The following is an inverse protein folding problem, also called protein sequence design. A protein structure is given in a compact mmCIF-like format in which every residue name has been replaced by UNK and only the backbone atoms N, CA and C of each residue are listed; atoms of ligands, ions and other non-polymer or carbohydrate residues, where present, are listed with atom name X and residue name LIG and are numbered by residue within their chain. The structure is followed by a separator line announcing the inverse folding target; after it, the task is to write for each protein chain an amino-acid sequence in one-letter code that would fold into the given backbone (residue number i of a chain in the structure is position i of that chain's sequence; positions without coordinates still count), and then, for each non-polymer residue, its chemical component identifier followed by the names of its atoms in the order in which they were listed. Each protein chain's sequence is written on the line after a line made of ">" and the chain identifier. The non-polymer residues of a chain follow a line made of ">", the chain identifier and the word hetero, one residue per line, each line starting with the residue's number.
data_IF_670660413702
#
_entry.id   IF_670660413702
#
_cell.length_a   1.000
_cell.length_b   1.000
_cell.length_c   1.000
_cell.angle_alpha   90.00
_cell.angle_beta   90.00
_cell.angle_gamma   90.00
#
_symmetry.space_group_name_H-M   'P 1'
#
loop_
_entity.id
_entity.type
_entity.pdbx_description
1 polymer ?
#
# COMPACT_ATOMS: atom_id res chain seq x y z
N UNK A 1 46.67 42.72 39.49
CA UNK A 1 47.52 41.76 38.95
C UNK A 1 46.60 40.07 39.14
N UNK A 2 46.59 39.44 38.27
CA UNK A 2 46.09 38.20 38.43
C UNK A 2 44.78 37.53 38.14
N UNK A 3 44.44 37.14 36.77
CA UNK A 3 43.60 37.22 36.26
C UNK A 3 42.62 35.48 36.76
N UNK A 4 41.56 35.67 36.21
CA UNK A 4 40.05 34.31 36.32
C UNK A 4 39.83 34.50 34.77
N UNK A 5 39.35 33.90 33.59
CA UNK A 5 39.04 33.53 32.91
C UNK A 5 38.06 32.55 32.89
N UNK A 6 36.50 33.47 33.18
CA UNK A 6 35.35 31.90 33.46
C UNK A 6 34.64 32.08 32.50
N UNK A 7 34.58 30.69 31.71
CA UNK A 7 34.42 30.26 30.35
C UNK A 7 32.63 30.49 29.87
N UNK A 8 32.69 31.41 28.51
CA UNK A 8 31.63 31.42 28.15
C UNK A 8 31.72 30.83 26.74
N UNK A 9 31.75 29.44 26.65
CA UNK A 9 31.97 28.59 25.54
C UNK A 9 30.53 28.30 25.72
N UNK A 10 29.83 28.40 25.40
CA UNK A 10 28.30 27.87 24.75
C UNK A 10 28.06 28.27 23.12
N UNK A 11 28.68 27.94 22.05
CA UNK A 11 28.77 27.32 21.02
C UNK A 11 27.01 27.92 21.04
N UNK A 12 27.10 28.35 19.42
CA UNK A 12 25.92 28.57 19.08
C UNK A 12 25.62 27.75 18.13
N UNK A 13 24.96 26.74 18.04
CA UNK A 13 24.71 25.22 17.48
C UNK A 13 23.42 25.70 16.80
N UNK A 14 24.03 26.15 15.23
CA UNK A 14 23.22 26.13 14.01
C UNK A 14 22.41 24.79 14.04
N UNK A 15 21.46 24.79 14.35
CA UNK A 15 20.60 23.46 13.81
C UNK A 15 21.28 22.82 12.06
N UNK A 16 21.49 22.22 12.40
CA UNK A 16 22.48 21.13 11.39
C UNK A 16 21.21 20.91 10.33
N UNK A 17 21.11 21.17 9.36
CA UNK A 17 20.18 21.36 8.10
C UNK A 17 19.25 19.17 8.44
N UNK A 18 18.58 19.33 9.01
CA UNK A 18 17.85 18.06 9.00
C UNK A 18 16.97 18.04 8.17
N UNK A 19 17.63 17.35 6.93
CA UNK A 19 16.56 16.93 5.66
C UNK A 19 15.73 16.05 6.13
N UNK A 20 14.46 16.73 6.42
CA UNK A 20 13.31 16.19 6.58
C UNK A 20 13.07 15.02 5.59
N UNK A 21 13.24 13.88 6.18
CA UNK A 21 12.81 12.62 5.19
C UNK A 21 11.53 12.76 5.16
N UNK A 22 10.81 13.49 4.37
CA UNK A 22 9.22 13.13 3.78
C UNK A 22 9.12 11.73 4.00
N UNK A 23 7.70 11.17 4.82
CA UNK A 23 7.46 10.18 5.23
C UNK A 23 6.67 9.74 3.98
N UNK A 24 7.09 8.33 3.53
CA UNK A 24 6.22 8.11 2.11
C UNK A 24 5.36 7.09 2.55
N UNK A 25 3.77 7.90 2.51
CA UNK A 25 2.98 7.30 2.59
C UNK A 25 2.35 6.26 1.80
N UNK A 26 1.88 4.99 2.23
CA UNK A 26 2.04 4.16 0.70
C UNK A 26 0.55 3.43 0.35
N UNK A 27 -0.33 3.82 1.08
CA UNK A 27 -1.69 3.58 1.53
C UNK A 27 -2.49 5.05 1.47
N UNK A 28 -4.15 4.57 1.89
CA UNK A 28 -4.54 5.24 2.22
C UNK A 28 -6.42 5.04 2.57
N UNK A 29 -6.12 5.27 3.80
CA UNK A 29 -7.67 4.95 4.86
C UNK A 29 -8.66 5.39 3.98
N UNK A 30 -9.64 4.63 3.59
CA UNK A 30 -10.67 4.96 2.97
C UNK A 30 -12.01 5.36 3.41
N UNK A 31 -12.24 3.99 4.82
CA UNK A 31 -13.37 4.04 5.44
C UNK A 31 -12.94 3.19 6.60
N UNK A 32 -13.50 3.51 7.33
CA UNK A 32 -13.51 3.06 9.36
C UNK A 32 -14.55 3.69 9.91
N UNK A 33 -15.38 1.93 10.18
CA UNK A 33 -16.52 2.09 10.72
C UNK A 33 -16.09 1.58 11.85
N UNK A 34 -16.88 1.60 12.93
CA UNK A 34 -17.01 1.12 14.34
C UNK A 34 -18.18 1.48 14.73
N UNK A 35 -18.70 0.29 15.61
CA UNK A 35 -20.16 0.07 16.10
C UNK A 35 -20.34 0.84 17.27
N UNK A 36 -19.18 1.20 17.89
CA UNK A 36 -19.38 1.86 19.20
C UNK A 36 -19.17 3.52 19.06
N UNK A 37 -18.47 4.00 17.85
CA UNK A 37 -18.40 5.61 18.13
C UNK A 37 -18.72 5.65 16.03
N UNK A 38 -19.93 6.89 15.67
CA UNK A 38 -20.08 7.33 14.61
C UNK A 38 -18.30 8.13 14.41
N UNK A 39 -17.66 7.49 13.94
CA UNK A 39 -16.04 8.74 13.58
C UNK A 39 -16.87 8.98 13.33
N UNK A 40 -16.26 11.00 12.86
CA UNK A 40 -16.69 11.94 11.99
C UNK A 40 -16.04 11.75 10.56
N UNK A 41 -16.89 12.07 9.74
CA UNK A 41 -16.65 11.84 8.21
C UNK A 41 -15.29 12.49 7.57
N UNK A 42 -14.41 12.52 8.27
CA UNK A 42 -12.92 13.45 8.05
C UNK A 42 -11.86 12.35 7.91
N UNK A 43 -12.19 11.14 8.07
CA UNK A 43 -10.86 9.68 8.08
C UNK A 43 -10.98 9.23 7.01
N UNK A 44 -11.79 9.94 5.84
CA UNK A 44 -12.08 9.41 4.28
C UNK A 44 -10.67 10.02 3.46
N UNK A 45 -10.05 9.24 2.76
CA UNK A 45 -9.29 9.63 2.01
C UNK A 45 -7.25 9.90 2.90
N UNK A 46 -7.20 9.75 4.19
CA UNK A 46 -6.27 9.84 4.60
C UNK A 46 -4.81 8.85 4.72
N UNK A 47 -4.25 9.92 4.04
CA UNK A 47 -2.39 8.88 3.56
C UNK A 47 -2.31 8.33 4.92
N UNK A 48 -1.85 6.98 4.69
CA UNK A 48 -1.26 6.02 5.97
C UNK A 48 0.14 5.32 5.38
N UNK A 49 0.02 4.26 6.46
CA UNK A 49 1.67 3.15 6.43
C UNK A 49 0.54 1.90 6.88
N UNK A 50 1.09 0.78 6.56
CA UNK A 50 0.64 -0.34 6.98
C UNK A 50 2.03 -1.31 8.04
N UNK A 51 1.61 -1.45 8.95
CA UNK A 51 2.57 -2.30 9.16
C UNK A 51 2.11 -3.80 9.95
N UNK A 52 2.44 -4.66 9.19
CA UNK A 52 2.14 -6.03 9.73
C UNK A 52 2.99 -6.79 10.67
N UNK A 53 2.91 -6.71 11.73
CA UNK A 53 3.40 -7.37 13.00
C UNK A 53 2.85 -9.21 13.22
N UNK A 54 3.40 -9.74 14.30
CA UNK A 54 3.13 -11.08 14.35
C UNK A 54 1.51 -10.93 15.67
N UNK A 55 2.14 -10.14 16.29
CA UNK A 55 0.68 -9.42 17.62
C UNK A 55 -0.16 -8.65 17.26
N UNK A 56 -0.27 -8.06 15.67
CA UNK A 56 -1.38 -6.95 15.25
C UNK A 56 -1.39 -6.43 14.50
N UNK A 57 -1.78 -5.20 14.13
CA UNK A 57 -1.94 -4.36 12.80
C UNK A 57 -1.91 -3.13 13.18
N UNK A 58 -0.34 -2.07 12.60
CA UNK A 58 -0.65 -0.98 13.31
C UNK A 58 -0.79 -0.33 11.85
N UNK A 59 -1.44 0.64 11.60
CA UNK A 59 -1.84 1.80 10.89
C UNK A 59 -1.55 3.18 11.14
N UNK A 60 -0.78 3.48 10.61
CA UNK A 60 0.39 4.90 10.80
C UNK A 60 -0.20 5.91 9.93
N UNK A 61 -0.66 6.88 10.38
CA UNK A 61 -0.99 7.91 10.21
C UNK A 61 -1.22 9.31 10.40
N UNK A 62 -1.77 10.49 9.87
CA UNK A 62 -2.12 11.73 10.56
C UNK A 62 -3.61 11.74 10.66
N UNK A 63 -4.42 10.64 11.13
CA UNK A 63 -5.70 10.94 11.33
C UNK A 63 -6.57 12.17 11.89
N UNK A 64 -6.12 12.33 13.02
CA UNK A 64 -6.19 13.65 13.89
C UNK A 64 -5.08 13.78 14.43
N UNK A 65 -5.49 15.53 15.11
CA UNK A 65 -3.88 16.10 15.96
C UNK A 65 -3.57 15.21 16.73
N UNK A 66 -4.35 14.37 18.07
CA UNK A 66 -3.78 13.77 18.68
C UNK A 66 -3.61 12.13 18.10
N UNK A 67 -4.21 11.67 17.13
CA UNK A 67 -4.28 10.18 17.00
C UNK A 67 -3.64 10.44 15.69
N UNK A 68 -2.21 9.33 15.89
CA UNK A 68 -1.54 9.21 14.77
C UNK A 68 -1.43 7.98 14.73
N UNK A 69 -2.02 6.88 15.51
CA UNK A 69 -1.81 5.11 14.82
C UNK A 69 -3.03 5.00 15.46
N UNK A 70 -3.48 3.64 14.51
CA UNK A 70 -4.68 2.73 15.06
C UNK A 70 -3.93 1.72 15.13
N UNK A 71 -3.91 1.08 15.92
CA UNK A 71 -3.62 -0.49 16.52
C UNK A 71 -4.81 -1.31 16.34
N UNK A 72 -4.50 -2.22 16.03
CA UNK A 72 -5.26 -3.41 15.56
C UNK A 72 -5.05 -4.88 16.57
N UNK A 73 -5.62 -5.31 17.23
CA UNK A 73 -4.63 -6.50 18.14
C UNK A 73 -5.09 -7.77 17.15
N UNK A 74 -4.47 -8.89 16.73
CA UNK A 74 -4.88 -10.24 16.31
C UNK A 74 -5.91 -10.71 16.69
N UNK A 75 -6.13 -10.99 17.87
CA UNK A 75 -7.27 -11.84 18.16
C UNK A 75 -8.64 -10.63 18.25
N UNK A 76 -8.47 -9.66 17.94
CA UNK A 76 -9.68 -8.86 17.58
C UNK A 76 -10.02 -9.01 15.96
N UNK A 77 -9.29 -9.77 15.06
CA UNK A 77 -9.30 -9.35 13.98
C UNK A 77 -9.97 -10.93 13.15
N UNK A 78 -11.19 -10.81 13.15
CA UNK A 78 -11.65 -11.68 12.51
C UNK A 78 -11.39 -12.21 10.93
N UNK A 79 -11.32 -11.07 9.88
CA UNK A 79 -10.79 -11.31 8.92
C UNK A 79 -10.07 -10.90 8.24
N UNK A 80 -9.03 -11.03 7.14
CA UNK A 80 -8.29 -9.93 6.36
C UNK A 80 -8.85 -10.19 5.06
N UNK A 81 -9.21 -9.15 3.90
CA UNK A 81 -9.72 -9.73 2.53
C UNK A 81 -8.40 -8.46 1.71
N UNK A 82 -8.06 -9.00 0.85
CA UNK A 82 -7.16 -8.81 0.12
C UNK A 82 -8.04 -8.81 -1.50
N UNK A 83 -8.25 -7.41 -1.74
CA UNK A 83 -9.02 -7.78 -3.05
C UNK A 83 -7.98 -6.90 -4.11
N UNK A 84 -7.09 -7.75 -5.22
CA UNK A 84 -6.50 -7.37 -5.85
C UNK A 84 -7.09 -6.69 -7.28
N UNK A 85 -6.32 -5.28 -7.62
CA UNK A 85 -6.53 -4.52 -8.81
C UNK A 85 -7.12 -5.18 -9.77
N UNK A 86 -7.67 -4.63 -10.53
CA UNK A 86 -8.14 -5.05 -12.35
C UNK A 86 -6.67 -4.90 -12.85
N UNK A 87 -6.31 -5.93 -13.57
CA UNK A 87 -5.10 -6.12 -14.42
C UNK A 87 -5.11 -5.70 -15.65
N UNK A 88 -5.06 -5.10 -16.57
CA UNK A 88 -5.20 -4.41 -17.73
C UNK A 88 -4.01 -4.33 -18.56
N UNK A 89 -3.84 -5.20 -19.85
CA UNK A 89 -2.64 -4.85 -20.62
C UNK A 89 -3.28 -4.35 -21.98
N UNK A 90 -2.86 -3.20 -22.57
CA UNK A 90 -2.90 -2.84 -23.42
C UNK A 90 -1.77 -2.28 -24.12
N UNK A 91 -0.43 -3.59 -24.74
CA UNK A 91 0.31 -3.47 -25.75
C UNK A 91 0.65 -2.90 -26.92
N UNK A 92 1.52 -2.28 -27.50
CA UNK A 92 1.18 -1.61 -29.21
C UNK A 92 1.99 -2.94 -30.00
N UNK A 93 1.82 -3.18 -31.10
CA UNK A 93 2.29 -4.30 -31.98
C UNK A 93 4.23 -4.08 -32.17
N UNK A 94 5.28 -4.81 -31.68
CA UNK A 94 6.05 -4.67 -31.41
C UNK A 94 6.39 -4.05 -30.22
N UNK A 95 6.01 -3.78 -29.17
CA UNK A 95 6.52 -3.88 -28.14
C UNK A 95 7.52 -4.76 -27.18
N UNK A 96 8.44 -4.70 -26.36
CA UNK A 96 9.27 -5.18 -25.93
C UNK A 96 7.98 -6.54 -24.90
N UNK A 97 7.24 -5.61 -24.01
CA UNK A 97 6.11 -6.59 -23.60
C UNK A 97 5.25 -7.33 -24.58
N UNK A 98 4.71 -6.98 -25.50
CA UNK A 98 3.39 -7.71 -27.07
C UNK A 98 4.41 -8.74 -27.04
N UNK A 99 5.93 -8.27 -27.15
CA UNK A 99 6.47 -9.84 -27.87
C UNK A 99 6.62 -11.26 -26.87
N UNK A 100 7.01 -10.24 -25.19
CA UNK A 100 6.85 -11.28 -24.68
C UNK A 100 5.44 -11.74 -24.11
N UNK A 101 4.46 -11.12 -24.17
CA UNK A 101 2.99 -11.89 -23.73
C UNK A 101 2.93 -12.59 -24.87
N UNK A 102 3.33 -12.63 -25.77
CA UNK A 102 2.96 -13.78 -27.39
C UNK A 102 3.98 -14.77 -27.46
N UNK A 103 4.99 -14.58 -26.49
CA UNK A 103 6.01 -16.07 -26.33
C UNK A 103 5.26 -16.92 -24.98
N UNK A 104 4.19 -16.53 -24.64
CA UNK A 104 3.79 -17.13 -23.25
C UNK A 104 4.33 -16.70 -21.84
N UNK A 105 5.56 -15.83 -21.84
CA UNK A 105 5.93 -15.23 -20.47
C UNK A 105 4.98 -14.50 -19.88
N UNK A 106 4.61 -14.80 -18.96
CA UNK A 106 3.96 -14.36 -17.85
C UNK A 106 3.81 -12.92 -17.55
N UNK A 107 2.56 -12.32 -17.46
CA UNK A 107 2.50 -11.12 -17.12
C UNK A 107 3.29 -10.18 -16.05
N UNK A 108 3.38 -11.07 -15.37
CA UNK A 108 4.15 -10.36 -14.15
C UNK A 108 5.86 -10.11 -14.38
N UNK A 109 6.42 -10.81 -14.94
CA UNK A 109 7.53 -10.49 -15.73
C UNK A 109 7.83 -9.50 -16.83
N UNK A 110 6.67 -9.55 -17.76
CA UNK A 110 6.69 -8.99 -19.00
C UNK A 110 6.38 -7.34 -18.77
N UNK A 111 5.68 -7.20 -17.40
CA UNK A 111 5.58 -5.92 -17.32
C UNK A 111 6.47 -5.42 -17.15
N UNK A 112 7.75 -5.68 -16.76
CA UNK A 112 9.13 -4.80 -16.72
C UNK A 112 9.61 -4.25 -17.80
N UNK A 113 9.44 -4.88 -19.02
CA UNK A 113 9.34 -3.95 -20.13
C UNK A 113 8.64 -3.33 -20.79
N UNK A 114 7.46 -3.37 -19.98
CA UNK A 114 6.60 -2.00 -20.64
C UNK A 114 7.34 -1.04 -21.28
N UNK A 115 7.10 -0.06 -22.24
CA UNK A 115 7.89 1.28 -22.59
C UNK A 115 7.08 2.11 -22.26
N UNK A 116 5.59 2.00 -22.26
CA UNK A 116 5.08 3.64 -21.74
C UNK A 116 4.04 3.08 -20.70
N UNK A 117 3.86 3.71 -19.74
CA UNK A 117 2.47 3.16 -18.92
C UNK A 117 1.40 3.26 -18.94
N UNK A 118 0.66 2.98 -20.18
CA UNK A 118 -0.90 2.78 -20.36
C UNK A 118 -0.33 0.92 -20.85
N UNK A 119 0.74 0.41 -21.10
CA UNK A 119 0.70 -0.63 -22.04
C UNK A 119 0.47 -1.87 -20.38
N UNK A 120 0.75 -1.60 -19.53
CA UNK A 120 0.35 -2.27 -18.23
C UNK A 120 0.36 -1.41 -16.54
N UNK A 121 -1.33 -1.78 -16.69
CA UNK A 121 -1.27 -1.23 -15.22
C UNK A 121 -2.64 -2.74 -14.19
N UNK A 122 -2.01 -1.80 -13.51
CA UNK A 122 -2.75 -2.81 -12.33
C UNK A 122 -3.87 -1.92 -11.82
N UNK A 123 -4.89 -1.62 -11.40
CA UNK A 123 -5.73 -1.25 -10.87
C UNK A 123 -5.82 -1.03 -8.95
N UNK A 124 -5.76 -0.23 -7.97
CA UNK A 124 -5.59 -0.25 -7.38
C UNK A 124 -6.13 -1.44 -6.26
N UNK A 125 -4.65 -1.97 -5.27
CA UNK A 125 -5.29 -3.12 -4.17
C UNK A 125 -6.27 -2.57 -2.94
N UNK A 126 -7.19 -3.11 -2.81
CA UNK A 126 -8.26 -2.66 -1.49
C UNK A 126 -8.02 -3.83 -0.35
N UNK A 127 -7.84 -3.20 0.84
CA UNK A 127 -7.37 -3.86 1.65
C UNK A 127 -8.73 -3.79 2.97
N UNK A 128 -8.91 -4.86 3.33
CA UNK A 128 -10.44 -4.48 4.54
C UNK A 128 -10.15 -6.09 5.55
N UNK A 129 -9.73 -5.01 6.71
CA UNK A 129 -9.41 -5.65 7.93
C UNK A 129 -10.59 -5.45 8.68
N UNK A 130 -11.64 -6.18 9.48
CA UNK A 130 -12.78 -6.95 9.80
C UNK A 130 -11.85 -6.86 10.78
N UNK A 131 -12.84 -6.80 12.33
CA UNK A 131 -12.64 -6.46 13.40
C UNK A 131 -13.64 -6.51 14.02
N UNK A 132 -13.62 -7.33 15.55
CA UNK A 132 -15.07 -7.25 16.62
C UNK A 132 -15.80 -6.13 16.38
N UNK A 133 -15.24 -4.93 16.97
CA UNK A 133 -15.96 -3.91 16.94
C UNK A 133 -16.04 -2.75 15.50
N UNK A 134 -14.92 -2.98 15.02
CA UNK A 134 -14.84 -2.02 14.00
C UNK A 134 -14.49 -2.68 12.61
N UNK A 135 -14.08 -1.81 11.58
CA UNK A 135 -13.73 -1.99 9.55
C UNK A 135 -12.90 -1.28 9.47
N UNK A 136 -11.81 -1.49 9.02
CA UNK A 136 -11.12 -0.46 8.37
C UNK A 136 -10.62 -0.97 6.87
N UNK A 137 -10.96 -0.18 5.88
CA UNK A 137 -10.84 0.10 4.37
C UNK A 137 -9.72 0.54 3.96
N UNK A 138 -8.54 0.23 3.83
CA UNK A 138 -7.43 1.53 2.89
C UNK A 138 -7.44 0.78 1.30
N UNK A 139 -6.56 1.15 0.67
CA UNK A 139 -6.48 1.07 -0.43
C UNK A 139 -4.42 1.62 -1.01
N UNK A 140 -4.11 0.25 -1.71
CA UNK A 140 -2.71 0.71 -1.92
C UNK A 140 -2.87 0.33 -3.47
N UNK A 141 -1.50 0.78 -4.18
CA UNK A 141 -1.16 0.66 -5.70
C UNK A 141 -1.38 -1.02 -5.56
N UNK A 142 -1.69 -1.17 -7.02
CA UNK A 142 -2.58 -2.82 -7.33
C UNK A 142 -0.92 -3.74 -7.62
N UNK A 143 0.30 -3.20 -7.35
CA UNK A 143 1.62 -3.74 -8.00
C UNK A 143 1.89 -4.31 -6.33
N UNK A 144 1.31 -3.50 -5.02
CA UNK A 144 1.93 -4.41 -3.47
C UNK A 144 1.05 -5.53 -3.32
N UNK A 145 0.41 -6.11 -4.52
CA UNK A 145 -0.49 -7.18 -3.92
C UNK A 145 0.27 -8.53 -3.43
N UNK A 146 1.06 -8.70 -3.82
CA UNK A 146 1.98 -9.96 -3.79
C UNK A 146 3.13 -9.72 -2.47
N UNK A 147 3.48 -8.17 -2.38
CA UNK A 147 3.98 -8.16 -1.62
C UNK A 147 3.68 -8.23 -0.01
N UNK A 148 2.26 -7.17 -0.09
CA UNK A 148 1.23 -7.57 0.86
C UNK A 148 1.01 -9.07 1.56
N UNK A 149 0.29 -9.80 0.47
CA UNK A 149 -0.06 -11.23 0.75
C UNK A 149 1.13 -11.83 1.43
N UNK A 150 2.44 -12.12 0.68
CA UNK A 150 3.67 -12.35 1.70
C UNK A 150 3.87 -12.00 2.87
N UNK A 151 3.80 -10.71 3.51
CA UNK A 151 4.14 -10.04 4.28
C UNK A 151 2.89 -10.28 5.49
N UNK A 152 1.44 -11.18 5.71
CA UNK A 152 0.68 -11.17 6.01
C UNK A 152 0.38 -12.62 6.42
N UNK A 153 1.08 -13.68 5.71
CA UNK A 153 1.66 -14.68 5.77
C UNK A 153 2.49 -15.23 6.27
N UNK A 154 3.68 -14.21 6.48
CA UNK A 154 5.15 -14.46 7.10
C UNK A 154 4.88 -14.55 8.32
N UNK A 155 3.99 -13.25 8.84
CA UNK A 155 3.48 -12.82 10.34
C UNK A 155 2.42 -13.63 10.53
N UNK A 156 1.89 -14.29 10.28
CA UNK A 156 1.04 -15.88 10.71
C UNK A 156 -0.06 -15.12 10.88
N UNK A 157 -1.01 -14.81 9.21
CA UNK A 157 -1.95 -14.10 9.36
C UNK A 157 -3.22 -15.24 8.74
N UNK A 158 -2.57 -16.25 8.22
CA UNK A 158 -3.10 -17.48 7.20
C UNK A 158 -4.50 -17.72 7.25
N UNK A 159 -5.05 -17.83 8.52
CA UNK A 159 -6.24 -18.70 8.79
C UNK A 159 -7.17 -17.65 8.63
N UNK A 160 -6.94 -15.91 8.75
CA UNK A 160 -8.15 -14.90 8.48
C UNK A 160 -7.47 -14.35 7.20
N UNK A 161 -6.86 -15.02 6.46
CA UNK A 161 -6.76 -14.07 5.18
C UNK A 161 -8.07 -15.01 4.11
N UNK A 162 -8.65 -13.81 3.38
CA UNK A 162 -9.49 -13.94 2.45
C UNK A 162 -8.39 -13.43 1.16
N UNK A 163 -8.60 -14.05 0.53
CA UNK A 163 -8.04 -13.66 -1.24
C UNK A 163 -9.35 -13.51 -2.62
N UNK A 164 -9.43 -12.35 -3.23
CA UNK A 164 -10.38 -12.06 -4.14
C UNK A 164 -9.59 -11.27 -5.34
N UNK A 165 -9.56 -11.85 -6.29
CA UNK A 165 -9.05 -11.12 -7.33
C UNK A 165 -10.00 -11.02 -8.39
N UNK A 166 -9.92 -9.35 -8.84
CA UNK A 166 -10.80 -8.80 -9.95
C UNK A 166 -10.00 -9.48 -11.15
N UNK A 167 -11.12 -9.42 -12.15
CA UNK A 167 -10.43 -9.93 -13.41
C UNK A 167 -9.23 -9.22 -13.99
N UNK A 168 -8.47 -10.12 -14.96
CA UNK A 168 -7.45 -9.80 -16.05
C UNK A 168 -8.00 -9.49 -17.04
N UNK A 169 -8.13 -8.20 -18.10
CA UNK A 169 -8.65 -8.28 -19.21
C UNK A 169 -6.72 -7.75 -19.60
N UNK A 170 -6.77 -9.23 -20.58
CA UNK A 170 -6.08 -8.69 -21.68
C UNK A 170 -6.14 -8.49 -23.09
N UNK A 171 -5.45 -6.94 -23.36
CA UNK A 171 -6.66 -6.57 -24.98
C UNK A 171 -6.09 -7.20 -25.84
N UNK A 172 -4.69 -7.98 -25.90
CA UNK A 172 -3.97 -8.94 -26.99
C UNK A 172 -4.63 -10.23 -27.42
N UNK A 173 -5.61 -10.68 -26.59
CA UNK A 173 -6.95 -11.84 -26.97
C UNK A 173 -7.93 -11.01 -28.15
N UNK A 174 -8.28 -10.06 -27.56
CA UNK A 174 -9.44 -9.57 -28.47
C UNK A 174 -8.84 -9.27 -30.25
N UNK A 175 -7.79 -8.61 -30.38
CA UNK A 175 -7.25 -8.36 -31.70
C UNK A 175 -6.74 -9.18 -32.49
N UNK A 176 -6.34 -11.04 -31.83
CA UNK A 176 -6.07 -12.38 -32.62
C UNK A 176 -7.54 -12.60 -33.29
N UNK A 177 -9.16 -12.48 -32.71
CA UNK A 177 -10.12 -12.50 -32.98
C UNK A 177 -10.55 -12.41 -34.57
N UNK A 178 -10.14 -10.85 -34.20
CA UNK A 178 -10.71 -9.49 -35.56
C UNK A 178 -10.65 -9.81 -37.09
N UNK A 179 -10.10 -11.00 -36.99
CA UNK A 179 -8.95 -11.48 -38.85
C UNK A 179 -10.07 -12.63 -39.02
N UNK A 180 -11.30 -12.38 -39.73
CA UNK A 180 -11.85 -13.66 -40.29
C UNK A 180 -12.31 -12.88 -41.73
#
# INVERSE_FOLDING_TARGET
>A
MNTAPTSSDLSRVKPTGATFKKTKYRYRLVDYKNEQHKTDILLSQTKCNLEVLPVGIMVLGNFTANFRTIPVIKDEIESITLIRGKEVIDTFPLSPMHILSKLGVPNSISRYLSILPSEYRISETQIIIKCRECQLTMITSGNRYESLLRSFKKEGYDKQLDLIEKPSINLLSYSADSVL
#
